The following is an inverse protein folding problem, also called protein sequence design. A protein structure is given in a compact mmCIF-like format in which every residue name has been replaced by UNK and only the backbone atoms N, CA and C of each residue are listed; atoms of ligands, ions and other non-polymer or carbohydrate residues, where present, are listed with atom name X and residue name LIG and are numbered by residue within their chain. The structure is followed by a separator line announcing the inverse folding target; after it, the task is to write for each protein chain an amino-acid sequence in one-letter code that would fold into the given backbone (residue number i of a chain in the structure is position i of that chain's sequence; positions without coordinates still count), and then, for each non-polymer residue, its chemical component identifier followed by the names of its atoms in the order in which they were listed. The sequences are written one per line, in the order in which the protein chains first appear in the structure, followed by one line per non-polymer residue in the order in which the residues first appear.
data_IF_766223976487
#
_entry.id   IF_766223976487
#
_cell.length_a   1.000
_cell.length_b   1.000
_cell.length_c   1.000
_cell.angle_alpha   90.00
_cell.angle_beta   90.00
_cell.angle_gamma   90.00
#
_symmetry.space_group_name_H-M   'P 1'
#
loop_
_entity.id
_entity.type
_entity.pdbx_description
1 polymer ?
#
# COMPACT_ATOMS: atom_id res chain seq x y z
N UNK A 1 7.92 23.16 2.24
CA UNK A 1 9.10 22.72 2.21
C UNK A 1 9.08 20.78 2.68
N UNK A 2 8.29 20.46 3.49
CA UNK A 2 8.60 18.89 3.98
C UNK A 2 7.68 18.03 2.42
N UNK A 3 6.82 18.22 1.97
CA UNK A 3 6.12 17.48 1.00
C UNK A 3 6.65 17.58 -0.38
N UNK A 4 7.67 18.57 -0.47
CA UNK A 4 8.19 18.54 -2.04
C UNK A 4 9.35 17.58 -1.42
N UNK A 5 10.08 17.57 -0.63
CA UNK A 5 11.28 16.97 -0.67
C UNK A 5 11.00 15.27 -0.28
N UNK A 6 10.01 14.99 -0.09
CA UNK A 6 9.30 13.54 -0.36
C UNK A 6 9.02 13.26 -1.65
N UNK A 7 8.24 13.90 -2.49
CA UNK A 7 8.28 13.83 -3.85
C UNK A 7 9.63 13.96 -4.82
N UNK A 8 10.62 14.72 -4.18
CA UNK A 8 11.53 15.02 -4.84
C UNK A 8 12.73 13.61 -4.04
N UNK A 9 12.53 13.27 -3.19
CA UNK A 9 13.31 11.51 -3.49
C UNK A 9 12.21 10.37 -3.90
N UNK A 10 11.22 10.28 -3.56
CA UNK A 10 10.20 9.72 -4.27
C UNK A 10 10.70 9.50 -5.76
N UNK A 11 10.52 10.78 -6.36
CA UNK A 11 11.23 10.83 -8.10
C UNK A 11 12.15 10.22 -8.50
N UNK A 12 13.40 10.80 -7.79
CA UNK A 12 15.09 9.99 -7.55
C UNK A 12 14.94 8.85 -7.60
N UNK A 13 14.12 8.26 -6.36
CA UNK A 13 14.20 6.33 -6.31
C UNK A 13 13.85 5.86 -7.60
N UNK A 14 12.27 6.28 -8.08
CA UNK A 14 11.88 5.73 -9.38
C UNK A 14 12.38 6.01 -10.63
N UNK A 15 13.16 7.38 -10.72
CA UNK A 15 13.90 7.27 -11.90
C UNK A 15 15.53 6.38 -11.64
N UNK A 16 16.09 6.65 -10.83
CA UNK A 16 17.84 5.88 -10.13
C UNK A 16 17.50 4.16 -10.42
N UNK A 17 16.02 3.78 -9.96
CA UNK A 17 15.66 2.10 -10.32
C UNK A 17 14.95 1.59 -11.25
N UNK A 18 14.62 2.49 -12.25
CA UNK A 18 13.56 2.48 -13.49
C UNK A 18 12.61 1.82 -12.80
N UNK A 19 11.81 2.61 -11.69
CA UNK A 19 10.78 1.43 -11.05
C UNK A 19 9.47 1.60 -11.61
N UNK A 20 8.82 2.88 -12.44
CA UNK A 20 8.03 2.82 -13.11
C UNK A 20 7.98 2.85 -14.94
N UNK A 21 7.44 2.79 -15.48
CA UNK A 21 7.34 2.96 -16.99
C UNK A 21 5.33 3.51 -17.58
N UNK A 22 6.00 4.15 -18.41
CA UNK A 22 4.09 4.70 -19.50
C UNK A 22 3.15 3.48 -19.10
N UNK A 23 2.44 3.49 -18.81
CA UNK A 23 1.37 2.79 -18.84
C UNK A 23 1.27 1.72 -17.54
N UNK A 24 2.10 1.74 -16.69
CA UNK A 24 1.76 1.31 -15.31
C UNK A 24 1.17 1.25 -14.65
N UNK A 25 0.03 0.46 -14.02
CA UNK A 25 -0.86 -0.02 -12.88
C UNK A 25 -0.33 -0.40 -11.47
N UNK A 26 -0.06 0.95 -10.66
CA UNK A 26 0.65 0.29 -9.57
C UNK A 26 -0.41 -0.44 -8.18
N UNK A 27 -0.13 -1.12 -7.64
CA UNK A 27 -1.14 -1.81 -6.38
C UNK A 27 -0.09 -1.30 -5.29
N UNK A 28 -0.61 -0.34 -4.71
CA UNK A 28 -0.08 0.27 -3.15
C UNK A 28 -0.62 -0.72 -2.25
N UNK A 29 -0.10 -1.55 -1.53
CA UNK A 29 -0.13 -2.54 -0.29
C UNK A 29 -0.16 -1.51 1.09
N UNK A 30 -1.27 -1.35 1.25
CA UNK A 30 -2.01 -0.77 2.37
C UNK A 30 -1.69 -1.50 3.85
N UNK A 31 -1.13 -1.40 4.75
CA UNK A 31 -1.04 -1.88 6.43
C UNK A 31 -1.67 -1.28 7.15
N UNK A 32 -1.97 0.25 6.83
CA UNK A 32 -2.97 1.30 7.41
C UNK A 32 -1.45 2.30 8.46
N UNK A 33 -0.05 0.95 8.38
CA UNK A 33 0.85 2.37 8.86
C UNK A 33 0.85 3.35 8.38
N UNK A 34 2.00 4.36 8.75
CA UNK A 34 2.53 5.55 8.23
C UNK A 34 3.13 5.14 6.58
N UNK A 35 4.53 4.42 7.00
CA UNK A 35 4.85 3.99 5.46
C UNK A 35 4.30 3.97 4.42
N UNK A 36 3.11 3.03 4.71
CA UNK A 36 2.07 2.39 3.12
C UNK A 36 1.61 3.65 3.24
N UNK A 37 0.55 4.36 4.11
CA UNK A 37 0.49 5.72 3.80
C UNK A 37 0.78 7.04 2.91
N UNK A 38 1.99 7.05 3.33
CA UNK A 38 3.27 7.66 2.87
C UNK A 38 3.52 7.76 1.32
N UNK A 39 3.84 6.53 1.25
CA UNK A 39 3.93 6.05 0.08
C UNK A 39 2.30 5.90 -1.37
N UNK A 40 1.78 6.17 -0.60
CA UNK A 40 0.68 6.26 -1.32
C UNK A 40 0.33 7.89 -1.68
N UNK A 41 0.37 8.32 -0.33
CA UNK A 41 0.61 9.79 -0.77
C UNK A 41 1.35 10.52 -2.04
N UNK A 42 2.62 9.61 -1.59
CA UNK A 42 3.63 10.15 -2.63
C UNK A 42 3.75 9.95 -3.91
N UNK A 43 3.10 8.84 -4.29
CA UNK A 43 2.52 8.31 -5.66
C UNK A 43 1.69 9.19 -6.34
N UNK A 44 0.50 9.05 -5.26
CA UNK A 44 -0.64 9.89 -6.21
C UNK A 44 -0.16 11.50 -6.19
N UNK A 45 0.94 12.10 -5.23
CA UNK A 45 1.22 13.03 -6.04
C UNK A 45 1.88 13.17 -7.02
N UNK A 46 3.62 12.50 -7.06
CA UNK A 46 3.92 12.00 -8.50
C UNK A 46 3.43 11.59 -9.61
N UNK A 47 2.38 11.34 -9.92
CA UNK A 47 1.24 11.28 -11.08
C UNK A 47 0.87 12.34 -11.93
N UNK A 48 0.91 13.78 -10.79
CA UNK A 48 0.13 14.62 -11.46
C UNK A 48 1.52 15.75 -12.57
N UNK A 49 3.17 15.17 -12.17
CA UNK A 49 3.79 15.58 -13.32
C UNK A 49 5.37 14.71 -13.62
N UNK A 50 4.84 13.36 -13.11
CA UNK A 50 5.55 12.96 -13.57
C UNK A 50 5.58 12.44 -15.35
N UNK A 51 6.95 12.29 -15.81
CA UNK A 51 7.19 11.80 -17.35
C UNK A 51 6.32 10.95 -17.96
N UNK A 52 6.33 9.64 -16.97
CA UNK A 52 5.63 8.57 -17.42
C UNK A 52 4.03 8.46 -16.99
N UNK A 53 3.08 8.53 -17.46
CA UNK A 53 1.76 7.47 -16.98
C UNK A 53 1.96 6.81 -16.40
N UNK A 54 0.80 6.59 -15.01
CA UNK A 54 0.77 5.67 -14.35
C UNK A 54 -0.49 5.81 -13.69
N UNK A 55 -1.25 4.23 -13.65
CA UNK A 55 -2.33 4.65 -12.50
C UNK A 55 -1.79 3.87 -11.30
N UNK A 56 -2.56 4.31 -10.24
CA UNK A 56 -2.19 3.40 -8.78
C UNK A 56 -3.44 2.89 -8.03
N UNK A 57 -3.88 1.97 -7.47
CA UNK A 57 -5.03 1.63 -6.76
C UNK A 57 -4.45 1.08 -5.54
N UNK A 58 -4.47 1.67 -4.16
CA UNK A 58 -4.82 0.77 -2.93
C UNK A 58 -5.29 -0.47 -2.62
N UNK A 59 -4.50 -1.60 -2.25
CA UNK A 59 -5.10 -2.79 -1.57
C UNK A 59 -4.43 -2.77 -0.17
N UNK A 60 -6.01 -3.58 0.94
CA UNK A 60 -5.33 -3.68 1.54
C UNK A 60 -5.73 -5.57 1.86
N UNK A 61 -4.74 -6.36 2.37
CA UNK A 61 -5.06 -7.72 2.77
C UNK A 61 -5.70 -7.52 4.43
N UNK A 62 -7.14 -7.89 4.46
CA UNK A 62 -7.37 -8.21 5.98
C UNK A 62 -7.10 -9.44 6.55
N UNK A 63 -6.02 -9.59 7.16
CA UNK A 63 -5.87 -10.77 8.05
C UNK A 63 -6.57 -11.57 9.04
N UNK A 64 -8.02 -10.60 9.18
CA UNK A 64 -8.76 -11.76 10.18
C UNK A 64 -9.32 -11.20 11.25
N UNK A 65 -7.90 -10.14 11.77
CA UNK A 65 -8.11 -9.92 13.08
C UNK A 65 -9.03 -8.99 13.44
N UNK A 66 -9.76 -9.48 15.13
CA UNK A 66 -10.93 -8.64 15.38
C UNK A 66 -10.34 -7.31 16.06
N UNK A 67 -11.50 -6.24 15.15
CA UNK A 67 -11.25 -4.96 15.59
C UNK A 67 -10.76 -4.29 14.64
N UNK A 68 -9.91 -4.66 13.59
CA UNK A 68 -9.25 -3.45 12.78
C UNK A 68 -10.86 -3.48 11.60
N UNK A 69 -10.58 -1.68 11.82
CA UNK A 69 -11.28 -0.26 11.11
C UNK A 69 -10.87 0.00 9.95
N UNK A 70 -11.09 -0.28 8.32
CA UNK A 70 -9.93 -0.03 7.25
C UNK A 70 -11.12 1.28 6.90
N UNK A 71 -12.05 1.60 7.64
CA UNK A 71 -12.76 3.05 7.41
C UNK A 71 -11.93 3.98 6.65
N UNK A 72 -10.94 4.36 7.89
CA UNK A 72 -10.59 6.11 7.88
C UNK A 72 -9.46 5.68 6.48
N UNK A 73 -9.26 4.58 5.94
CA UNK A 73 -8.02 4.33 5.12
C UNK A 73 -9.04 4.34 3.96
N UNK A 74 -10.61 3.86 3.52
CA UNK A 74 -11.35 4.19 2.71
C UNK A 74 -11.51 5.72 2.09
N UNK A 75 -11.97 6.33 3.28
CA UNK A 75 -12.14 8.04 2.89
C UNK A 75 -10.85 8.78 2.28
N UNK A 76 -9.29 8.39 3.27
CA UNK A 76 -8.37 8.64 2.02
C UNK A 76 -8.38 8.42 0.77
N UNK A 77 -8.45 7.28 0.40
CA UNK A 77 -8.63 6.72 -0.57
C UNK A 77 -9.56 7.61 -1.81
N UNK A 78 -10.82 7.60 -1.10
CA UNK A 78 -11.82 8.77 -1.41
C UNK A 78 -11.43 10.19 -1.96
N UNK A 79 -10.63 10.31 -1.17
CA UNK A 79 -10.18 12.10 -1.00
C UNK A 79 -9.17 12.16 -2.31
N UNK A 80 -8.57 11.10 -2.31
CA UNK A 80 -7.29 11.04 -3.28
C UNK A 80 -8.15 10.20 -4.99
N UNK A 81 -9.24 9.89 -4.96
CA UNK A 81 -9.84 9.59 -5.99
C UNK A 81 -8.32 8.21 -6.39
N UNK A 82 -8.28 7.58 -5.63
CA UNK A 82 -7.56 5.86 -5.73
C UNK A 82 -8.69 5.06 -5.15
N UNK A 83 -8.74 3.87 -6.18
CA UNK A 83 -9.34 2.78 -6.01
C UNK A 83 -9.13 1.92 -4.91
N UNK A 84 -9.81 1.44 -4.05
CA UNK A 84 -9.52 0.73 -2.55
C UNK A 84 -10.14 -0.44 -3.03
N UNK A 85 -9.50 -1.74 -2.61
CA UNK A 85 -9.88 -2.92 -2.55
C UNK A 85 -9.19 -3.40 -0.89
N UNK A 86 -10.12 -3.91 -0.32
CA UNK A 86 -9.98 -4.79 0.98
C UNK A 86 -10.81 -6.25 0.33
N UNK A 87 -9.20 -7.17 0.68
CA UNK A 87 -8.87 -8.67 0.25
C UNK A 87 -9.20 -9.50 1.76
N UNK A 88 -10.10 -10.21 1.92
CA UNK A 88 -10.48 -10.77 3.20
C UNK A 88 -10.09 -12.42 3.44
N UNK A 89 -9.53 -12.45 4.36
CA UNK A 89 -8.30 -13.44 4.50
C UNK A 89 -8.37 -14.53 5.72
N UNK A 90 -8.29 -15.56 5.39
CA UNK A 90 -8.60 -16.17 6.69
C UNK A 90 -6.79 -16.57 7.56
N UNK A 91 -5.88 -15.34 6.99
CA UNK A 91 -4.45 -15.50 7.94
C UNK A 91 -4.51 -15.65 9.19
N UNK A 92 -5.41 -14.94 9.91
CA UNK A 92 -4.82 -15.01 11.28
C UNK A 92 -5.73 -16.47 11.96
N UNK A 93 -6.59 -16.56 11.39
CA UNK A 93 -7.09 -18.02 11.78
C UNK A 93 -6.11 -19.56 11.66
N UNK A 94 -5.69 -19.43 10.07
CA UNK A 94 -4.31 -20.11 9.79
C UNK A 94 -3.16 -20.03 10.74
N UNK A 95 -2.73 -18.93 11.44
CA UNK A 95 -1.34 -18.55 11.94
C UNK A 95 -1.83 -19.03 13.35
N UNK A 96 -2.52 -18.70 13.87
CA UNK A 96 -2.93 -18.81 15.49
C UNK A 96 -3.60 -20.07 15.73
N UNK A 97 -4.53 -20.38 14.88
CA UNK A 97 -5.31 -21.39 15.51
C UNK A 97 -5.39 -22.71 14.99
N UNK A 98 -4.96 -22.68 13.91
CA UNK A 98 -4.56 -24.03 13.06
C UNK A 98 -3.15 -24.68 13.14
N UNK A 99 -2.73 -23.85 12.87
CA UNK A 99 -0.54 -24.09 12.07
C UNK A 99 0.10 -23.87 14.14
N UNK A 100 -0.30 -22.62 14.40
CA UNK A 100 0.43 -22.36 15.89
C UNK A 100 2.02 -22.65 15.78
N UNK A 101 2.38 -22.46 14.40
CA UNK A 101 4.50 -22.49 14.28
C UNK A 101 5.10 -21.76 15.27
N UNK A 102 6.16 -21.45 15.44
CA UNK A 102 7.25 -21.00 16.46
C UNK A 102 7.53 -19.50 15.85
N UNK A 103 7.29 -19.41 14.40
CA UNK A 103 7.37 -17.96 14.18
C UNK A 103 6.07 -17.40 13.04
N UNK A 104 5.39 -17.51 13.62
CA UNK A 104 4.20 -16.97 12.92
C UNK A 104 4.21 -15.82 12.35
N UNK A 105 5.21 -14.61 12.24
CA UNK A 105 5.07 -12.98 11.28
C UNK A 105 5.70 -14.13 9.56
N UNK A 106 6.80 -15.43 9.99
CA UNK A 106 7.21 -16.03 8.79
C UNK A 106 6.23 -16.61 7.76
N UNK A 107 5.36 -17.46 8.57
CA UNK A 107 4.04 -17.86 8.35
C UNK A 107 3.19 -16.52 7.69
N UNK A 108 2.41 -15.79 8.17
CA UNK A 108 2.19 -14.69 7.96
C UNK A 108 2.20 -14.17 6.67
N UNK A 109 3.88 -13.68 6.36
CA UNK A 109 4.53 -13.34 5.35
C UNK A 109 4.40 -13.63 4.11
N UNK A 110 4.06 -15.29 4.29
CA UNK A 110 3.82 -16.09 2.96
C UNK A 110 2.47 -16.53 2.41
N UNK A 111 1.41 -16.36 3.52
CA UNK A 111 0.02 -16.41 3.31
C UNK A 111 -0.41 -15.21 2.35
#
# INVERSE_FOLDING_TARGET
MELQRLLSYTRKAVDDYSMINSGDKIAVGISGGKDSLTLLYALHGLRRFYPNNFEIEAVTVNAGIEGMDFSPISRLCDELDVNYTVIDTDIYDIVYNIRRESNPCALCAKL
#
